data_IF_885105929828
#
_entry.id   IF_885105929828
#
_cell.length_a   1.000
_cell.length_b   1.000
_cell.length_c   1.000
_cell.angle_alpha   90.00
_cell.angle_beta   90.00
_cell.angle_gamma   90.00
#
_symmetry.space_group_name_H-M   'P 1'
#
loop_
_entity.id
_entity.type
_entity.pdbx_description
1 polymer ?
#
# COMPACT_ATOMS: atom_id res chain seq x y z
N UNK A 1 0.27 -6.94 -54.21
CA UNK A 1 0.05 -7.30 -53.12
C UNK A 1 0.89 -6.93 -51.84
N UNK A 2 2.68 -6.98 -52.05
CA UNK A 2 3.11 -6.76 -51.06
C UNK A 2 3.68 -5.39 -50.43
N UNK A 3 3.18 -4.38 -51.41
CA UNK A 3 2.91 -3.14 -50.48
C UNK A 3 1.83 -3.07 -49.80
N UNK A 4 0.97 -4.08 -49.84
CA UNK A 4 -0.29 -3.67 -48.79
C UNK A 4 0.18 -4.38 -47.47
N UNK A 5 0.13 -5.68 -47.65
CA UNK A 5 1.13 -6.06 -46.37
C UNK A 5 1.82 -5.22 -45.50
N UNK A 6 2.97 -4.39 -46.19
CA UNK A 6 3.83 -3.69 -45.84
C UNK A 6 2.96 -2.46 -44.35
N UNK A 7 2.05 -1.67 -45.81
CA UNK A 7 0.95 -0.91 -44.81
C UNK A 7 0.23 -1.61 -43.58
N UNK A 8 -0.18 -2.44 -43.61
CA UNK A 8 -0.93 -3.35 -42.41
C UNK A 8 0.23 -3.81 -41.16
N UNK A 9 1.44 -4.07 -41.63
CA UNK A 9 2.40 -4.76 -40.70
C UNK A 9 3.03 -3.84 -39.73
N UNK A 10 3.59 -2.80 -40.67
CA UNK A 10 4.04 -1.55 -39.71
C UNK A 10 2.95 -0.55 -38.54
N UNK A 11 2.12 -0.91 -38.96
CA UNK A 11 1.07 -0.22 -37.49
C UNK A 11 0.64 -1.20 -36.13
N UNK A 12 1.01 -2.94 -37.06
CA UNK A 12 0.61 -3.89 -35.98
C UNK A 12 1.97 -4.28 -35.27
N UNK A 13 3.33 -3.44 -36.17
CA UNK A 13 4.49 -3.97 -34.81
C UNK A 13 4.68 -2.69 -34.23
N UNK A 14 4.30 -1.62 -34.24
CA UNK A 14 4.35 -0.39 -33.38
C UNK A 14 2.99 -0.61 -32.60
N UNK A 15 2.37 -0.69 -32.76
CA UNK A 15 1.43 -1.32 -31.31
C UNK A 15 1.86 -2.52 -30.74
N UNK A 16 2.39 -3.68 -31.31
CA UNK A 16 2.86 -4.57 -30.46
C UNK A 16 4.25 -4.24 -29.69
N UNK A 17 4.82 -3.51 -30.16
CA UNK A 17 5.91 -2.77 -29.58
C UNK A 17 5.60 -1.57 -28.35
N UNK A 18 4.97 -0.98 -28.71
CA UNK A 18 4.10 0.14 -27.59
C UNK A 18 3.78 -0.89 -26.50
N UNK A 19 2.93 -1.74 -26.56
CA UNK A 19 1.94 -2.90 -25.68
C UNK A 19 3.45 -3.79 -24.82
N UNK A 20 4.21 -3.96 -25.54
CA UNK A 20 5.01 -5.03 -25.24
C UNK A 20 5.79 -3.95 -23.76
N UNK A 21 6.28 -2.65 -24.45
CA UNK A 21 7.39 -1.56 -23.31
C UNK A 21 5.85 -0.83 -22.28
N UNK A 22 4.85 -1.23 -22.33
CA UNK A 22 3.79 -0.91 -21.12
C UNK A 22 3.72 -1.68 -20.53
N UNK A 23 3.55 -3.10 -20.46
CA UNK A 23 3.92 -4.60 -19.59
C UNK A 23 4.96 -4.39 -19.25
N UNK A 24 6.57 -4.24 -20.04
CA UNK A 24 7.46 -4.36 -19.07
C UNK A 24 7.54 -2.84 -18.43
N UNK A 25 7.21 -1.58 -18.20
CA UNK A 25 6.95 -0.89 -17.53
C UNK A 25 6.60 -1.62 -16.13
N UNK A 26 5.07 -1.51 -16.28
CA UNK A 26 4.23 -2.25 -15.29
C UNK A 26 5.05 -3.04 -14.37
N UNK A 27 5.09 -4.60 -14.73
CA UNK A 27 6.41 -5.26 -14.40
C UNK A 27 7.62 -4.50 -13.46
N UNK A 28 8.59 -3.32 -14.24
CA UNK A 28 8.93 -3.50 -13.78
C UNK A 28 8.79 -2.30 -12.14
N UNK A 29 7.64 -1.26 -12.49
CA UNK A 29 7.18 -0.87 -11.14
C UNK A 29 6.89 -1.50 -10.08
N UNK A 30 6.23 -2.73 -10.71
CA UNK A 30 5.48 -4.05 -9.28
C UNK A 30 6.38 -4.52 -8.45
N UNK A 31 7.80 -4.53 -9.20
CA UNK A 31 8.62 -5.71 -9.05
C UNK A 31 9.73 -4.39 -7.87
N UNK A 32 9.30 -3.02 -7.78
CA UNK A 32 10.62 -2.22 -7.55
C UNK A 32 9.48 -1.93 -5.95
N UNK A 33 7.83 -1.66 -6.13
CA UNK A 33 7.23 -1.47 -5.20
C UNK A 33 7.33 -2.66 -4.27
N UNK A 34 7.24 -4.32 -4.80
CA UNK A 34 7.46 -5.60 -4.03
C UNK A 34 8.95 -5.32 -3.15
N UNK A 35 9.70 -4.53 -3.70
CA UNK A 35 11.61 -4.81 -2.92
C UNK A 35 10.90 -3.44 -1.96
N UNK A 36 10.89 -2.59 -1.96
CA UNK A 36 10.40 -0.80 -0.94
C UNK A 36 9.39 -1.74 -0.17
N UNK A 37 8.35 -2.58 -0.33
CA UNK A 37 7.51 -2.46 0.63
C UNK A 37 8.39 -3.71 1.62
N UNK A 38 9.08 -4.52 1.15
CA UNK A 38 9.47 -5.52 2.05
C UNK A 38 10.71 -4.91 2.80
N UNK A 39 11.83 -4.07 1.95
CA UNK A 39 12.28 -3.43 2.90
C UNK A 39 12.02 -2.53 3.89
N UNK A 40 10.76 -2.25 4.22
CA UNK A 40 9.73 -1.12 4.98
C UNK A 40 9.23 -2.37 5.78
N UNK A 41 9.13 -3.52 5.50
CA UNK A 41 8.72 -4.66 6.90
C UNK A 41 9.77 -4.78 7.73
N UNK A 42 10.85 -5.20 6.27
CA UNK A 42 11.83 -5.78 7.66
C UNK A 42 12.37 -4.69 8.74
N UNK A 43 12.39 -2.94 8.43
CA UNK A 43 12.98 -2.85 9.49
C UNK A 43 12.16 -1.97 10.37
N UNK A 44 10.43 -2.68 10.73
CA UNK A 44 9.55 -2.88 11.35
C UNK A 44 9.56 -3.90 12.16
N UNK A 45 9.86 -5.19 11.55
CA UNK A 45 10.61 -6.34 12.74
C UNK A 45 11.58 -6.55 12.65
N UNK A 46 12.31 -6.08 12.67
CA UNK A 46 14.16 -6.61 12.86
C UNK A 46 14.72 -5.39 13.88
N UNK A 47 13.38 -4.74 14.34
CA UNK A 47 13.34 -3.83 15.39
C UNK A 47 14.56 -3.67 16.73
N UNK A 48 15.08 -3.91 17.34
CA UNK A 48 15.85 -4.27 18.63
C UNK A 48 14.95 -3.43 19.59
N UNK A 49 14.12 -4.14 20.29
CA UNK A 49 13.34 -3.34 21.34
C UNK A 49 13.53 -2.24 22.41
N UNK A 50 14.41 -2.25 22.59
CA UNK A 50 15.19 -1.60 23.69
C UNK A 50 15.38 -0.04 23.20
N UNK A 51 15.38 0.73 22.27
CA UNK A 51 15.30 1.91 21.81
C UNK A 51 14.42 3.18 21.96
N UNK A 52 13.70 3.25 23.31
CA UNK A 52 13.32 4.41 23.31
C UNK A 52 14.05 5.81 22.83
N UNK A 53 13.67 6.09 22.28
CA UNK A 53 14.46 7.89 21.67
C UNK A 53 13.98 8.54 22.35
N UNK A 54 14.70 9.51 23.01
CA UNK A 54 14.41 10.48 23.91
C UNK A 54 13.70 11.50 23.49
N UNK A 55 12.23 11.69 24.00
CA UNK A 55 11.09 12.65 23.31
C UNK A 55 10.36 13.05 22.12
N UNK A 56 10.10 11.70 21.84
CA UNK A 56 8.72 11.03 20.95
C UNK A 56 8.18 10.41 21.49
N UNK A 57 6.69 10.50 21.59
CA UNK A 57 5.82 8.87 22.02
C UNK A 57 5.71 7.79 20.75
N UNK A 58 6.27 7.99 20.21
CA UNK A 58 6.20 7.01 18.63
C UNK A 58 6.52 5.87 18.87
N UNK A 59 6.02 4.50 18.50
CA UNK A 59 6.42 3.10 18.76
C UNK A 59 7.72 2.87 18.09
N UNK A 60 8.49 2.55 18.66
CA UNK A 60 9.90 2.25 18.46
C UNK A 60 10.32 2.01 17.42
N UNK A 61 9.35 1.02 16.38
CA UNK A 61 9.48 0.29 15.24
C UNK A 61 9.41 1.32 13.94
N UNK A 62 8.93 2.71 14.44
CA UNK A 62 8.00 2.86 13.44
C UNK A 62 9.03 4.39 13.20
N UNK A 63 9.63 4.96 13.55
CA UNK A 63 10.23 6.24 14.18
C UNK A 63 11.65 5.97 12.71
N UNK A 64 12.34 4.96 12.40
CA UNK A 64 13.13 4.96 11.14
C UNK A 64 12.36 5.16 10.09
N UNK A 65 10.87 4.64 9.75
CA UNK A 65 9.92 5.04 8.97
C UNK A 65 9.82 6.63 8.68
N UNK A 66 9.38 6.83 9.76
CA UNK A 66 8.58 8.20 9.74
C UNK A 66 10.25 9.08 9.45
N UNK A 67 11.13 9.27 10.07
CA UNK A 67 12.25 10.08 9.31
C UNK A 67 12.25 10.00 8.37
N UNK A 68 11.96 8.92 7.21
CA UNK A 68 12.39 8.92 5.98
C UNK A 68 11.50 9.73 5.47
N UNK A 69 9.71 9.43 5.60
CA UNK A 69 8.99 10.23 5.61
C UNK A 69 7.69 10.50 7.01
N UNK A 70 7.73 12.13 6.70
CA UNK A 70 6.59 11.84 8.20
C UNK A 70 5.74 12.35 7.56
N UNK A 71 4.87 12.19 6.71
CA UNK A 71 3.55 11.54 6.18
C UNK A 71 2.94 10.51 6.70
N UNK A 72 3.86 9.70 7.15
CA UNK A 72 3.34 8.00 7.99
C UNK A 72 2.63 8.34 8.90
N UNK A 73 1.50 7.66 8.80
CA UNK A 73 0.52 7.91 9.82
C UNK A 73 -0.09 6.09 10.69
N UNK A 74 0.99 5.48 9.86
CA UNK A 74 0.74 4.03 11.04
C UNK A 74 1.26 3.16 9.91
N UNK A 75 0.66 1.48 10.11
CA UNK A 75 0.97 0.50 10.17
C UNK A 75 -0.59 -0.84 9.45
N UNK A 76 -0.56 -1.09 8.37
CA UNK A 76 -1.50 -2.12 8.69
C UNK A 76 -1.34 -3.39 7.77
N UNK A 77 -1.60 -4.50 8.81
CA UNK A 77 -1.71 -5.36 8.47
C UNK A 77 -2.59 -6.60 8.68
N UNK A 78 -2.67 -7.55 8.21
CA UNK A 78 -4.23 -8.48 8.17
C UNK A 78 -2.76 -10.07 8.06
N UNK A 79 -2.89 -10.64 9.16
CA UNK A 79 -2.06 -11.90 9.15
C UNK A 79 -2.59 -12.84 7.94
N UNK A 80 -1.82 -13.63 7.40
CA UNK A 80 -2.11 -14.86 6.11
C UNK A 80 -2.54 -13.79 4.90
N UNK A 81 -1.85 -12.91 4.60
CA UNK A 81 -2.77 -11.85 3.82
C UNK A 81 -1.26 -11.69 3.19
N UNK A 82 -1.19 -10.14 2.37
CA UNK A 82 -0.21 -10.12 1.57
C UNK A 82 -0.09 -8.53 2.15
N UNK A 83 -1.47 -7.77 2.71
CA UNK A 83 -1.53 -6.86 3.62
C UNK A 83 -0.87 -6.29 4.47
N UNK A 84 0.66 -6.20 4.51
CA UNK A 84 1.25 -5.25 5.53
C UNK A 84 2.15 -4.61 4.82
N UNK A 85 1.44 -3.00 5.04
CA UNK A 85 2.05 -1.65 4.58
C UNK A 85 1.72 -0.56 5.40
N UNK A 86 2.80 0.44 5.17
CA UNK A 86 2.58 1.53 5.66
C UNK A 86 1.23 2.40 5.64
N UNK A 87 0.92 2.77 6.29
CA UNK A 87 -0.36 3.96 5.79
C UNK A 87 0.18 5.46 6.30
N UNK A 88 -0.41 6.08 5.01
CA UNK A 88 0.62 7.09 4.62
C UNK A 88 -0.99 8.66 5.36
N UNK A 89 -0.54 9.54 5.77
CA UNK A 89 -1.95 10.85 5.78
C UNK A 89 -0.97 12.07 5.25
N UNK A 90 -1.63 12.86 3.66
CA UNK A 90 -1.56 14.02 3.39
C UNK A 90 -2.68 14.93 3.79
N UNK A 91 -2.54 15.96 4.83
CA UNK A 91 -3.22 16.72 4.92
C UNK A 91 -3.32 17.99 4.14
N UNK A 92 -2.64 18.49 3.09
CA UNK A 92 -2.47 19.31 1.92
C UNK A 92 -2.95 18.67 1.00
N UNK A 93 -2.71 17.75 0.53
CA UNK A 93 -2.93 16.87 -0.65
C UNK A 93 -3.64 15.40 -0.52
N UNK A 94 -4.99 15.61 -0.42
CA UNK A 94 -5.59 14.55 0.60
C UNK A 94 -6.00 13.25 -0.32
N UNK A 95 -5.54 13.09 -1.93
CA UNK A 95 -5.45 11.60 -2.74
C UNK A 95 -3.90 11.80 -3.13
N UNK A 96 -2.83 12.84 -2.23
CA UNK A 96 -1.54 12.37 -2.96
C UNK A 96 -0.77 10.76 -3.14
N UNK A 97 -1.08 10.23 -2.07
CA UNK A 97 -0.67 8.70 -1.80
C UNK A 97 -1.52 7.69 -2.65
N UNK A 98 -2.80 8.30 -3.49
CA UNK A 98 -3.59 7.41 -4.77
C UNK A 98 -2.49 7.03 -5.94
N UNK A 99 -1.64 8.00 -6.23
CA UNK A 99 -0.42 8.11 -7.40
C UNK A 99 1.04 7.79 -7.00
N UNK A 100 1.36 8.29 -5.24
CA UNK A 100 2.75 7.94 -5.00
C UNK A 100 2.71 7.23 -4.03
N UNK A 101 3.77 6.26 -4.14
CA UNK A 101 4.67 5.62 -2.94
C UNK A 101 4.87 5.73 -1.67
N UNK A 102 5.71 5.24 -0.76
CA UNK A 102 6.05 5.71 0.79
C UNK A 102 7.30 6.31 -0.22
N UNK A 103 7.84 6.50 -0.53
CA UNK A 103 8.71 7.76 -0.85
C UNK A 103 8.47 8.78 -1.92
N UNK A 104 7.13 8.90 -2.09
CA UNK A 104 6.76 9.98 -2.85
C UNK A 104 6.71 10.37 -4.12
N UNK A 105 7.25 8.74 -4.66
CA UNK A 105 7.80 8.67 -6.10
C UNK A 105 6.09 8.14 -6.91
N UNK A 106 6.15 8.81 -8.03
CA UNK A 106 5.26 8.52 -8.69
C UNK A 106 5.02 6.80 -9.02
N UNK A 107 3.63 6.12 -8.60
CA UNK A 107 3.04 4.80 -8.44
C UNK A 107 1.95 4.52 -8.91
N UNK A 108 1.51 3.67 -9.71
CA UNK A 108 0.34 3.13 -10.11
C UNK A 108 -0.23 2.09 -9.25
N UNK A 109 0.65 1.63 -8.12
CA UNK A 109 0.01 1.01 -6.87
C UNK A 109 0.00 1.94 -5.72
N UNK A 110 0.07 3.12 -5.48
CA UNK A 110 -0.02 3.92 -4.78
C UNK A 110 0.72 3.38 -3.60
N UNK A 111 0.21 3.72 -2.26
CA UNK A 111 0.46 3.40 -0.73
C UNK A 111 -1.11 3.72 -0.20
N UNK A 112 -1.24 2.65 0.47
CA UNK A 112 -2.69 3.22 1.50
C UNK A 112 -2.40 4.22 2.78
N UNK A 113 -3.32 4.92 2.85
CA UNK A 113 -3.06 6.46 3.17
C UNK A 113 -4.76 6.63 4.48
N UNK A 114 -4.86 7.65 4.91
CA UNK A 114 -5.69 7.17 5.99
C UNK A 114 -6.59 8.98 5.02
N UNK A 115 -7.86 9.17 5.23
CA UNK A 115 -8.66 10.30 4.97
C UNK A 115 -7.64 11.73 5.31
N UNK A 116 -7.81 12.44 5.13
CA UNK A 116 -6.55 14.08 4.99
C UNK A 116 -7.35 14.51 6.48
N UNK A 117 -8.50 14.38 6.93
CA UNK A 117 -9.97 14.96 7.99
C UNK A 117 -9.83 13.80 9.24
N UNK A 118 -9.47 12.61 8.76
CA UNK A 118 -9.35 11.59 10.19
C UNK A 118 -8.18 12.41 11.24
N UNK A 119 -8.48 12.18 12.06
CA UNK A 119 -7.62 12.58 13.87
C UNK A 119 -7.13 11.32 14.65
N UNK A 120 -5.47 11.07 14.12
CA UNK A 120 -5.45 9.59 14.75
C UNK A 120 -4.55 9.56 15.85
N UNK A 121 -4.17 11.20 16.49
CA UNK A 121 -3.70 11.51 18.17
C UNK A 121 -4.61 11.54 18.87
N UNK A 122 -6.47 12.27 18.60
CA UNK A 122 -7.47 11.82 19.21
C UNK A 122 -8.65 11.36 18.10
N UNK A 123 -8.40 10.20 18.22
CA UNK A 123 -9.03 8.83 17.61
C UNK A 123 -10.53 9.38 17.23
N UNK A 124 -10.57 9.45 15.86
CA UNK A 124 -12.43 9.82 15.57
C UNK A 124 -12.61 9.04 15.40
N UNK A 125 -13.63 8.95 15.80
CA UNK A 125 -15.11 7.86 15.78
C UNK A 125 -14.80 7.17 14.36
N UNK A 126 -14.53 7.41 13.69
CA UNK A 126 -14.34 7.06 12.17
C UNK A 126 -13.30 6.78 11.45
N UNK A 127 -11.75 5.72 11.03
CA UNK A 127 -10.92 5.71 10.36
C UNK A 127 -11.31 5.55 9.14
N UNK A 128 -11.03 6.21 8.40
CA UNK A 128 -10.95 5.71 6.81
C UNK A 128 -9.74 5.35 6.36
N UNK A 129 -9.75 3.94 5.52
CA UNK A 129 -8.02 3.91 4.92
C UNK A 129 -8.60 3.60 3.57
N UNK A 130 -7.79 4.14 2.60
CA UNK A 130 -8.18 4.15 1.42
C UNK A 130 -6.77 2.99 0.97
N UNK A 131 -6.93 2.44 -0.28
CA UNK A 131 -5.77 1.39 -1.10
C UNK A 131 -6.53 0.79 -2.23
N UNK A 132 -5.48 0.98 -2.93
CA UNK A 132 -5.83 0.09 -4.65
C UNK A 132 -6.19 -1.61 -4.22
N UNK A 133 -7.01 -1.72 -5.17
CA UNK A 133 -7.14 -3.29 -5.43
C UNK A 133 -6.37 -3.93 -6.88
N UNK A 134 -4.99 -4.07 -6.74
CA UNK A 134 -4.03 -4.27 -7.73
C UNK A 134 -4.14 -6.05 -8.42
N UNK A 135 -4.44 -6.10 -9.61
CA UNK A 135 -4.76 -7.02 -9.95
C UNK A 135 -3.34 -8.09 -10.30
N UNK A 136 -2.47 -7.53 -9.68
CA UNK A 136 -1.29 -8.46 -9.91
C UNK A 136 -1.42 -9.34 -8.02
N UNK A 137 -2.35 -8.79 -7.66
CA UNK A 137 -2.63 -9.73 -5.92
C UNK A 137 -2.08 -8.63 -4.84
N UNK A 138 -1.47 -7.61 -4.78
CA UNK A 138 -0.83 -6.28 -3.93
C UNK A 138 -1.75 -5.46 -3.41
N UNK A 139 -1.54 -4.73 -2.67
CA UNK A 139 -2.16 -3.41 -2.04
C UNK A 139 -3.59 -4.27 -1.45
N UNK A 140 -4.92 -3.66 -1.09
CA UNK A 140 -6.01 -4.24 -0.50
C UNK A 140 -6.43 -6.00 -1.38
N UNK A 141 -5.84 -5.96 -2.65
CA UNK A 141 -6.47 -6.93 -3.77
C UNK A 141 -7.43 -8.69 -2.36
N UNK A 142 -6.66 -8.34 -1.64
CA UNK A 142 -6.55 -9.52 -0.49
C UNK A 142 -8.40 -9.50 -0.09
N UNK A 143 -8.54 -8.17 0.56
CA UNK A 143 -9.96 -8.03 0.68
C UNK A 143 -11.05 -8.29 -0.07
N UNK A 144 -11.02 -8.71 -1.26
CA UNK A 144 -12.05 -9.36 -1.93
C UNK A 144 -11.88 -11.30 -1.53
N UNK A 145 -10.93 -11.50 -0.82
CA UNK A 145 -11.16 -12.83 -0.57
C UNK A 145 -12.45 -13.00 0.13
N UNK A 146 -12.98 -11.91 1.49
CA UNK A 146 -13.47 -11.43 2.58
C UNK A 146 -15.14 -12.38 2.21
N UNK A 147 -15.03 -12.53 0.44
CA UNK A 147 -16.73 -13.07 -0.13
C UNK A 147 -16.87 -13.98 0.27
N UNK A 148 -15.76 -14.95 1.15
CA UNK A 148 -15.92 -16.55 1.56
C UNK A 148 -16.12 -16.50 3.25
N UNK A 149 -16.96 -16.99 3.81
CA UNK A 149 -16.94 -16.92 4.70
C UNK A 149 -15.69 -17.79 5.43
N UNK A 150 -15.09 -18.81 5.09
CA UNK A 150 -14.24 -19.37 5.50
C UNK A 150 -12.57 -18.57 5.37
N UNK A 151 -12.51 -17.46 4.59
CA UNK A 151 -11.47 -16.53 4.78
C UNK A 151 -11.56 -15.11 5.84
N UNK A 152 -13.22 -14.98 6.09
CA UNK A 152 -13.58 -14.19 7.38
C UNK A 152 -13.05 -14.67 8.77
N UNK A 153 -13.31 -16.26 8.62
CA UNK A 153 -13.21 -16.81 9.72
C UNK A 153 -11.96 -16.78 10.39
N UNK A 154 -10.69 -16.96 9.22
CA UNK A 154 -9.66 -16.91 10.06
C UNK A 154 -9.06 -15.88 9.41
N UNK A 155 -9.28 -15.22 9.00
CA UNK A 155 -8.51 -13.15 9.01
C UNK A 155 -9.42 -12.17 9.66
N UNK A 156 -10.21 -12.70 10.91
CA UNK A 156 -10.90 -11.57 11.63
C UNK A 156 -10.48 -10.45 11.93
N UNK A 157 -8.82 -10.58 11.83
CA UNK A 157 -8.34 -9.34 12.58
C UNK A 157 -7.85 -8.44 12.09
N UNK A 158 -8.24 -7.25 12.02
CA UNK A 158 -6.43 -6.00 11.09
C UNK A 158 -6.44 -5.82 12.53
N UNK A 159 -4.98 -5.58 12.00
CA UNK A 159 -4.30 -4.75 12.80
C UNK A 159 -3.91 -3.71 12.21
N UNK A 160 -3.30 -2.62 12.96
CA UNK A 160 -3.96 -1.27 12.63
C UNK A 160 -3.01 -0.13 13.40
N UNK A 161 -1.73 -0.19 13.60
CA UNK A 161 -0.84 1.06 14.19
C UNK A 161 -0.72 2.36 14.05
N UNK A 162 -1.47 3.09 14.98
CA UNK A 162 -1.23 4.37 14.60
C UNK A 162 0.82 4.94 15.07
N UNK A 163 1.59 5.60 14.76
CA UNK A 163 2.68 5.86 15.15
C UNK A 163 2.65 6.21 16.84
N UNK A 164 1.50 6.12 17.60
CA UNK A 164 1.80 6.03 19.15
C UNK A 164 0.98 4.72 19.82
N UNK A 165 0.64 3.89 19.09
CA UNK A 165 -0.43 2.83 19.84
C UNK A 165 -0.43 1.62 18.56
N UNK A 166 -0.58 0.62 19.16
CA UNK A 166 -0.84 -0.64 18.37
C UNK A 166 -2.65 -0.63 19.16
N UNK A 167 -3.84 -1.14 17.88
CA UNK A 167 -5.00 -1.90 18.11
C UNK A 167 -4.91 -3.05 17.09
N UNK A 168 -5.89 -3.10 17.25
CA UNK A 168 -7.02 -4.42 16.61
C UNK A 168 -8.20 -4.33 16.43
N UNK A 169 -8.64 -4.74 15.24
CA UNK A 169 -10.16 -3.97 14.82
C UNK A 169 -10.35 -5.93 14.36
N UNK A 170 -11.93 -5.85 14.86
CA UNK A 170 -12.53 -7.27 14.25
C UNK A 170 -13.55 -6.71 13.00
N UNK A 171 -13.86 -7.55 11.86
CA UNK A 171 -13.79 -7.23 10.86
C UNK A 171 -15.49 -7.63 11.17
N UNK A 172 -16.11 -6.51 11.05
CA UNK A 172 -17.83 -6.80 11.34
C UNK A 172 -18.60 -6.97 10.00
N UNK A 173 -18.04 -5.95 9.14
CA UNK A 173 -19.02 -6.66 7.79
C UNK A 173 -18.34 -6.31 6.61
N UNK A 174 -18.37 -6.58 5.25
CA UNK A 174 -17.53 -6.23 4.14
C UNK A 174 -18.72 -6.37 3.09
N UNK A 175 -18.84 -5.00 2.61
CA UNK A 175 -19.65 -4.16 1.06
C UNK A 175 -18.74 -4.14 0.09
N UNK A 176 -19.01 -4.59 -1.08
CA UNK A 176 -19.23 -4.53 -2.69
C UNK A 176 -19.93 -3.73 -3.41
#
# INVERSE_FOLDING_TARGET
MLKFYRFLILPLTAVFLASTAGIARYAADSCTQARMYRQLTALTENFPGDAASPGNDFLPQYQALYTQNSDLAGWIQIDGTNINYPVMQSKQDPDFYLKHNFEKADSTHGCPYVQANCDLQTPSDNILVYGHNMKDGTMFSDLLQYKRESFWEQHRIIQFDTLTAQAEYTVMAVFR
#
